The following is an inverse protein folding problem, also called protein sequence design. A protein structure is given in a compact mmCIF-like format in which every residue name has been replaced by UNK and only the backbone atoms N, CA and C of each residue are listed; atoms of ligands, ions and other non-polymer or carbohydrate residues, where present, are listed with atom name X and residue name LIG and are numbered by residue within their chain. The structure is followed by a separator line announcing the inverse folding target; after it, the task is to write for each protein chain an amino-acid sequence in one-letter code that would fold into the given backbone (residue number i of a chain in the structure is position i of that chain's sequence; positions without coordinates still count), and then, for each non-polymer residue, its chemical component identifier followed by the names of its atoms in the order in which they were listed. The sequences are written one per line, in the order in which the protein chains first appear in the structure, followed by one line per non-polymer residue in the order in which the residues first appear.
data_IF_988603507801
#
_entry.id   IF_988603507801
#
_cell.length_a   1.000
_cell.length_b   1.000
_cell.length_c   1.000
_cell.angle_alpha   90.00
_cell.angle_beta   90.00
_cell.angle_gamma   90.00
#
_symmetry.space_group_name_H-M   'P 1'
#
loop_
_entity.id
_entity.type
_entity.pdbx_description
1 polymer ?
#
# COMPACT_ATOMS: atom_id res chain seq x y z
N UNK A 1 -35.34 -17.12 1.24
CA UNK A 1 -33.86 -17.12 1.65
C UNK A 1 -33.42 -15.39 1.93
N UNK A 2 -33.14 -15.04 3.28
CA UNK A 2 -33.26 -14.05 4.42
C UNK A 2 -31.88 -13.27 3.87
N UNK A 3 -31.80 -12.11 3.52
CA UNK A 3 -30.81 -11.55 2.74
C UNK A 3 -29.96 -11.78 4.22
N UNK A 4 -28.64 -11.66 4.02
CA UNK A 4 -27.34 -11.42 4.60
C UNK A 4 -27.21 -9.98 4.80
N UNK A 5 -27.54 -9.11 5.73
CA UNK A 5 -27.36 -7.93 5.71
C UNK A 5 -25.68 -8.22 6.54
N UNK A 6 -24.95 -7.42 4.83
CA UNK A 6 -23.61 -7.15 5.79
C UNK A 6 -23.81 -6.16 6.80
N UNK A 7 -22.86 -6.42 7.95
CA UNK A 7 -22.99 -5.10 9.03
C UNK A 7 -21.86 -4.67 8.58
N UNK A 8 -21.76 -2.98 8.57
CA UNK A 8 -21.10 -1.91 7.51
C UNK A 8 -19.35 -2.14 8.76
N UNK A 9 -18.29 -1.50 7.94
CA UNK A 9 -17.10 -2.19 8.18
C UNK A 9 -16.98 -1.06 9.43
N UNK A 10 -17.75 0.12 10.08
CA UNK A 10 -17.38 1.02 10.97
C UNK A 10 -18.50 0.08 12.11
N UNK A 11 -19.81 -0.72 11.96
CA UNK A 11 -20.35 -1.15 12.84
C UNK A 11 -19.41 -3.03 13.48
N UNK A 12 -18.38 -3.33 12.19
CA UNK A 12 -17.79 -4.12 12.49
C UNK A 12 -16.58 -3.70 13.63
N UNK A 13 -16.08 -2.83 13.60
CA UNK A 13 -14.94 -2.28 14.07
C UNK A 13 -15.45 -1.58 15.58
N UNK A 14 -16.88 -1.37 15.41
CA UNK A 14 -17.36 -1.28 16.80
C UNK A 14 -17.99 -2.18 18.12
N UNK A 15 -18.15 -3.13 16.91
CA UNK A 15 -18.15 -4.91 17.76
C UNK A 15 -16.84 -5.23 18.23
N UNK A 16 -16.02 -5.30 17.50
CA UNK A 16 -14.92 -5.46 18.07
C UNK A 16 -14.26 -4.54 19.27
N UNK A 17 -14.23 -3.34 19.25
CA UNK A 17 -13.83 -2.59 20.61
C UNK A 17 -14.74 -3.01 21.15
N UNK A 18 -15.70 -3.08 21.57
CA UNK A 18 -16.98 -3.53 22.59
C UNK A 18 -16.10 -4.40 23.00
N UNK A 19 -16.08 -5.44 22.30
CA UNK A 19 -15.56 -7.01 22.96
C UNK A 19 -14.07 -7.00 23.22
N UNK A 20 -13.09 -5.85 23.04
CA UNK A 20 -11.99 -5.87 23.50
C UNK A 20 -11.82 -4.72 25.14
N UNK A 21 -12.71 -4.28 25.25
CA UNK A 21 -13.23 -3.88 26.59
C UNK A 21 -13.23 -4.53 27.43
N UNK A 22 -14.14 -5.91 27.28
CA UNK A 22 -14.39 -6.50 28.59
C UNK A 22 -15.85 -6.46 29.17
N UNK A 23 -16.32 -5.38 28.94
CA UNK A 23 -17.44 -4.77 29.46
C UNK A 23 -18.85 -5.76 29.43
N UNK A 24 -18.64 -6.67 28.55
CA UNK A 24 -19.75 -7.78 28.27
C UNK A 24 -19.39 -9.20 27.91
N UNK A 25 -19.91 -10.06 28.27
CA UNK A 25 -19.69 -11.35 27.26
C UNK A 25 -19.52 -11.27 25.64
N UNK A 26 -18.77 -11.93 25.22
CA UNK A 26 -18.58 -11.97 23.97
C UNK A 26 -20.07 -12.38 23.21
N UNK A 27 -20.40 -13.52 23.28
CA UNK A 27 -22.18 -13.78 22.96
C UNK A 27 -23.15 -12.77 23.40
N UNK A 28 -22.93 -11.72 23.95
CA UNK A 28 -23.73 -10.64 24.15
C UNK A 28 -23.55 -9.26 22.94
N UNK A 29 -22.08 -8.88 22.77
CA UNK A 29 -21.72 -8.60 22.01
C UNK A 29 -22.36 -8.96 20.38
N UNK A 30 -22.16 -10.15 20.25
CA UNK A 30 -22.49 -10.79 19.02
C UNK A 30 -23.86 -10.57 18.56
N UNK A 31 -24.86 -10.96 19.89
CA UNK A 31 -26.58 -10.86 19.51
C UNK A 31 -26.55 -9.37 19.16
N UNK A 32 -25.75 -8.27 19.97
CA UNK A 32 -26.16 -6.69 19.83
C UNK A 32 -26.25 -6.14 18.33
N UNK A 33 -24.90 -7.02 17.56
CA UNK A 33 -24.63 -7.01 16.25
C UNK A 33 -25.14 -7.44 15.43
N UNK A 34 -25.87 -8.98 15.97
CA UNK A 34 -26.43 -9.70 15.00
C UNK A 34 -25.36 -10.11 14.30
N UNK A 35 -24.27 -10.83 14.92
CA UNK A 35 -23.70 -11.57 13.93
C UNK A 35 -23.26 -12.87 15.01
N UNK A 36 -22.43 -13.87 14.03
CA UNK A 36 -22.27 -15.22 15.36
C UNK A 36 -20.70 -14.77 15.95
N UNK A 37 -20.51 -15.43 17.18
CA UNK A 37 -19.47 -15.22 17.79
C UNK A 37 -18.10 -15.76 17.41
N UNK A 38 -18.26 -16.68 16.28
CA UNK A 38 -16.90 -17.41 15.45
C UNK A 38 -16.32 -15.77 14.80
N UNK A 39 -17.69 -14.91 14.34
CA UNK A 39 -17.08 -14.25 13.07
C UNK A 39 -16.52 -12.89 14.10
N UNK A 40 -17.35 -12.72 15.51
CA UNK A 40 -16.35 -11.53 16.01
C UNK A 40 -15.34 -12.23 16.52
N UNK A 41 -15.06 -12.76 16.60
CA UNK A 41 -13.43 -13.51 17.41
C UNK A 41 -13.11 -13.25 16.21
N UNK A 42 -12.92 -14.06 14.75
CA UNK A 42 -12.10 -13.89 13.74
C UNK A 42 -11.93 -11.95 13.34
N UNK A 43 -12.91 -11.60 13.64
CA UNK A 43 -12.58 -10.19 13.34
C UNK A 43 -11.49 -9.27 14.00
N UNK A 44 -11.57 -9.65 15.53
CA UNK A 44 -11.01 -9.13 16.41
C UNK A 44 -9.13 -9.90 16.31
N UNK A 45 -9.56 -10.71 15.53
CA UNK A 45 -7.71 -11.40 15.45
C UNK A 45 -7.26 -10.75 14.35
N UNK A 46 -8.01 -10.60 13.40
CA UNK A 46 -7.75 -9.98 12.13
C UNK A 46 -7.38 -8.28 12.71
N UNK A 47 -8.08 -7.83 13.26
CA UNK A 47 -7.87 -5.87 13.83
C UNK A 47 -6.69 -6.21 14.87
N UNK A 48 -6.36 -6.98 15.66
CA UNK A 48 -5.03 -7.15 16.37
C UNK A 48 -4.25 -7.60 15.77
N UNK A 49 -3.73 -8.34 14.63
CA UNK A 49 -3.08 -8.93 13.71
C UNK A 49 -2.58 -7.42 12.95
N UNK A 50 -3.54 -6.76 12.50
CA UNK A 50 -3.15 -5.39 11.90
C UNK A 50 -3.03 -4.31 12.31
N UNK A 51 -3.36 -4.66 13.61
CA UNK A 51 -2.56 -3.66 14.71
C UNK A 51 -1.44 -2.99 15.49
N UNK A 52 -1.19 -5.22 15.40
CA UNK A 52 -0.07 -4.99 15.71
C UNK A 52 1.41 -4.84 14.31
N UNK A 53 0.81 -4.77 13.18
CA UNK A 53 1.85 -4.64 12.40
C UNK A 53 1.89 -2.97 11.92
N UNK A 54 1.07 -2.46 12.12
CA UNK A 54 0.67 -1.25 11.88
C UNK A 54 2.11 -0.31 13.16
N UNK A 55 1.59 -0.70 14.67
CA UNK A 55 2.47 -0.49 15.62
C UNK A 55 4.05 -0.52 15.53
N UNK A 56 4.42 -2.27 14.75
CA UNK A 56 5.74 -2.65 14.50
C UNK A 56 6.41 -1.75 13.16
N UNK A 57 5.74 -0.87 12.56
CA UNK A 57 6.06 0.09 11.52
C UNK A 57 6.34 -1.06 10.45
N UNK A 58 5.73 -1.89 10.26
CA UNK A 58 6.06 -3.17 9.47
C UNK A 58 4.85 -2.71 8.74
N UNK A 59 4.47 -1.59 7.99
CA UNK A 59 2.97 -1.52 7.21
C UNK A 59 3.96 -1.50 5.58
N UNK A 60 2.65 -2.50 4.98
CA UNK A 60 3.38 -2.76 3.67
C UNK A 60 3.44 -1.27 3.11
N UNK A 61 2.99 0.00 3.26
CA UNK A 61 3.22 1.23 2.75
C UNK A 61 4.71 1.76 2.97
N UNK A 62 5.68 1.40 3.97
CA UNK A 62 6.71 1.68 4.07
C UNK A 62 7.94 1.38 3.22
N UNK A 63 7.52 0.17 3.26
CA UNK A 63 8.31 -0.62 2.08
C UNK A 63 8.07 -0.47 0.72
N UNK A 64 6.82 -0.74 0.49
CA UNK A 64 6.54 0.33 -0.71
C UNK A 64 6.82 1.76 -1.29
N UNK A 65 6.59 2.94 -0.23
CA UNK A 65 7.33 4.21 -0.31
C UNK A 65 8.48 3.83 -0.43
N UNK A 66 9.90 3.31 0.49
CA UNK A 66 10.78 3.18 -0.09
C UNK A 66 11.23 3.07 -1.66
N UNK A 67 10.45 1.49 -2.20
CA UNK A 67 10.76 1.25 -3.25
C UNK A 67 10.54 2.07 -4.74
N UNK A 68 9.16 2.99 -4.04
CA UNK A 68 8.80 3.95 -5.18
C UNK A 68 9.77 4.98 -5.42
N UNK A 69 10.52 5.44 -3.95
CA UNK A 69 11.24 6.62 -4.03
C UNK A 69 12.73 5.98 -4.60
N UNK A 70 12.62 4.96 -4.72
CA UNK A 70 13.94 4.30 -5.01
C UNK A 70 14.11 4.66 -6.45
N UNK A 71 13.22 3.71 -7.11
CA UNK A 71 12.52 3.44 -8.52
C UNK A 71 12.69 5.57 -9.34
N UNK A 72 12.05 5.95 -8.50
CA UNK A 72 12.05 7.46 -9.07
C UNK A 72 13.17 8.36 -9.13
N UNK A 73 14.67 7.77 -8.23
CA UNK A 73 15.84 8.23 -8.50
C UNK A 73 16.38 7.75 -9.51
N UNK A 74 15.98 6.15 -9.74
CA UNK A 74 16.72 5.30 -10.72
C UNK A 74 16.15 5.77 -12.42
N UNK A 75 15.09 6.34 -12.61
CA UNK A 75 14.55 6.87 -13.41
C UNK A 75 15.17 8.34 -13.68
N UNK A 76 15.22 9.27 -12.53
CA UNK A 76 15.54 10.40 -12.54
C UNK A 76 17.58 10.56 -13.27
N UNK A 77 18.39 9.65 -12.49
CA UNK A 77 19.71 9.25 -12.99
C UNK A 77 19.56 8.50 -14.51
N UNK A 78 18.59 8.34 -15.17
CA UNK A 78 18.13 7.54 -16.29
C UNK A 78 18.44 8.93 -17.32
N UNK A 79 17.43 9.62 -17.10
CA UNK A 79 17.26 10.72 -18.26
C UNK A 79 17.81 12.02 -17.92
N UNK A 80 19.04 11.80 -16.94
CA UNK A 80 20.38 12.68 -16.79
C UNK A 80 21.19 12.34 -18.30
N UNK A 81 21.77 10.85 -17.89
CA UNK A 81 22.28 10.06 -18.91
C UNK A 81 21.77 10.00 -20.28
N UNK A 82 20.12 9.78 -20.59
CA UNK A 82 19.98 9.81 -21.85
C UNK A 82 20.09 11.53 -21.95
N UNK A 83 19.68 12.63 -21.26
CA UNK A 83 19.97 14.19 -22.03
C UNK A 83 21.73 14.22 -22.19
N UNK A 84 22.58 13.80 -21.55
CA UNK A 84 23.76 13.93 -21.51
C UNK A 84 24.29 13.30 -23.33
N UNK A 85 23.85 12.45 -23.26
CA UNK A 85 23.92 11.39 -24.64
C UNK A 85 23.43 11.55 -25.78
N UNK A 86 21.85 12.96 -25.39
CA UNK A 86 21.43 13.49 -26.51
C UNK A 86 22.02 14.66 -27.49
N UNK A 87 22.52 15.34 -26.00
CA UNK A 87 23.53 16.26 -26.59
C UNK A 87 24.95 15.80 -26.85
N UNK A 88 25.59 15.06 -26.83
CA UNK A 88 26.56 14.50 -27.06
C UNK A 88 26.16 13.95 -28.77
N UNK A 89 25.54 13.26 -28.87
CA UNK A 89 25.11 12.67 -30.32
C UNK A 89 24.65 13.67 -31.47
N UNK A 90 23.97 14.98 -30.95
CA UNK A 90 23.97 16.23 -31.49
C UNK A 90 25.10 16.55 -32.01
N UNK A 91 26.27 16.95 -31.08
CA UNK A 91 27.49 17.50 -31.64
C UNK A 91 28.10 16.75 -32.55
N UNK A 92 28.38 15.75 -32.64
CA UNK A 92 28.67 14.65 -33.48
C UNK A 92 28.47 14.61 -34.77
N UNK A 93 26.74 14.31 -34.85
CA UNK A 93 26.41 14.71 -36.03
C UNK A 93 26.73 15.86 -36.36
N UNK A 94 26.68 17.31 -36.05
CA UNK A 94 26.91 18.40 -36.54
C UNK A 94 28.48 18.15 -37.24
N UNK A 95 29.54 17.98 -36.35
CA UNK A 95 30.88 18.10 -36.61
C UNK A 95 30.57 17.06 -37.73
N UNK A 96 29.79 15.51 -37.80
CA UNK A 96 29.84 14.80 -39.27
C UNK A 96 29.42 15.43 -40.47
N UNK A 97 29.01 16.42 -40.17
CA UNK A 97 28.32 17.00 -41.68
C UNK A 97 29.26 18.11 -42.01
N UNK A 98 29.79 18.47 -41.29
CA UNK A 98 30.85 19.77 -41.61
C UNK A 98 32.25 19.10 -42.35
N UNK A 99 32.23 17.71 -41.78
CA UNK A 99 33.74 16.69 -42.45
C UNK A 99 33.48 16.59 -43.79
N UNK A 100 34.14 16.94 -45.12
CA UNK A 100 34.14 16.23 -46.19
C UNK A 100 34.44 14.82 -46.57
N UNK A 101 33.05 14.21 -47.09
CA UNK A 101 33.27 12.75 -47.22
C UNK A 101 34.14 12.41 -47.32
N UNK A 102 35.35 11.32 -47.10
CA UNK A 102 36.08 10.72 -47.70
C UNK A 102 35.61 9.99 -48.77
N UNK A 103 36.80 10.12 -49.98
CA UNK A 103 36.84 9.51 -51.25
C UNK A 103 36.81 8.13 -51.15
#
# INVERSE_FOLDING_TARGET
MGKRSELSVEKRIEAVLSMLRKEEPAAQVARRYGVSEQSLYRWRDDFLQAGKQGLSGKTANAALTKEVSRLQREIESREQVIGELTVANRVLKNLSRGLPRPL
#
